data_IF_915452845510
#
_entry.id   IF_915452845510
#
_cell.length_a   1.000
_cell.length_b   1.000
_cell.length_c   1.000
_cell.angle_alpha   90.00
_cell.angle_beta   90.00
_cell.angle_gamma   90.00
#
_symmetry.space_group_name_H-M   'P 1'
#
loop_
_entity.id
_entity.type
_entity.pdbx_description
1 polymer ?
#
# COMPACT_ATOMS: atom_id res chain seq x y z
N UNK A 1 9.00 -3.17 -23.45
CA UNK A 1 8.90 -1.87 -23.63
C UNK A 1 9.21 -1.31 -22.66
N UNK A 2 9.44 0.15 -22.86
CA UNK A 2 9.49 0.66 -22.09
C UNK A 2 8.51 1.97 -21.78
N UNK A 3 7.65 1.85 -20.91
CA UNK A 3 6.59 2.39 -20.65
C UNK A 3 6.99 3.47 -20.48
N UNK A 4 6.57 4.99 -20.96
CA UNK A 4 6.83 6.26 -20.71
C UNK A 4 5.35 6.65 -20.20
N UNK A 5 5.85 7.41 -18.85
CA UNK A 5 4.17 7.86 -18.22
C UNK A 5 4.34 9.16 -19.06
N UNK A 6 2.45 9.54 -19.38
CA UNK A 6 2.52 10.65 -20.34
C UNK A 6 2.58 11.65 -20.02
N UNK A 7 3.30 12.94 -20.02
CA UNK A 7 3.21 14.61 -19.55
C UNK A 7 1.59 15.16 -19.64
N UNK A 8 1.30 15.76 -18.78
CA UNK A 8 0.32 16.35 -18.97
C UNK A 8 0.58 17.29 -19.34
N UNK A 9 -0.26 18.00 -20.71
CA UNK A 9 -0.11 19.63 -20.51
C UNK A 9 -1.15 20.71 -20.64
N UNK A 10 -0.65 21.53 -19.88
CA UNK A 10 -1.68 22.51 -19.64
C UNK A 10 -2.40 23.35 -20.61
N UNK A 11 -3.65 23.61 -20.27
CA UNK A 11 -4.26 24.94 -21.38
C UNK A 11 -3.87 26.19 -21.39
N UNK A 12 -4.33 27.23 -22.28
CA UNK A 12 -3.46 28.70 -22.05
C UNK A 12 -4.41 29.09 -20.93
N UNK A 13 -5.99 28.89 -20.80
CA UNK A 13 -5.98 29.33 -19.57
C UNK A 13 -5.32 28.93 -18.11
N UNK A 14 -5.21 27.78 -18.03
CA UNK A 14 -4.48 26.97 -16.75
C UNK A 14 -3.53 27.57 -16.62
N UNK A 15 -2.52 27.93 -17.92
CA UNK A 15 -1.15 28.51 -17.53
C UNK A 15 -1.00 29.90 -17.67
N UNK A 16 -2.19 30.88 -17.63
CA UNK A 16 -2.48 32.02 -17.05
C UNK A 16 -2.90 32.43 -16.21
N UNK A 17 -3.01 31.28 -15.21
CA UNK A 17 -3.52 31.82 -13.49
C UNK A 17 -2.48 31.94 -13.28
N UNK A 18 -2.67 33.19 -11.84
CA UNK A 18 -1.43 33.40 -11.61
C UNK A 18 -1.95 33.18 -9.84
N UNK A 19 -0.69 33.33 -8.44
CA UNK A 19 -1.07 33.73 -7.35
C UNK A 19 -1.98 32.36 -6.88
N UNK A 20 -2.55 32.34 -5.45
CA UNK A 20 -3.72 31.29 -5.12
C UNK A 20 -3.77 30.46 -6.01
N UNK A 21 -4.55 30.86 -6.94
CA UNK A 21 -5.36 30.07 -7.87
C UNK A 21 -4.06 28.64 -8.68
N UNK A 22 -3.34 29.22 -8.89
CA UNK A 22 -2.41 28.94 -9.86
C UNK A 22 -1.60 27.72 -8.74
N UNK A 23 -1.53 27.64 -7.96
CA UNK A 23 -0.99 26.98 -6.58
C UNK A 23 -2.03 25.97 -6.48
N UNK A 24 -3.68 26.11 -6.37
CA UNK A 24 -4.56 25.06 -6.40
C UNK A 24 -4.40 24.28 -7.63
N UNK A 25 -4.24 25.03 -8.53
CA UNK A 25 -4.16 23.64 -9.46
C UNK A 25 -2.82 22.74 -10.06
N UNK A 26 -1.85 23.46 -8.94
CA UNK A 26 -0.68 22.81 -9.24
C UNK A 26 -0.84 21.52 -8.21
N UNK A 27 -1.86 21.87 -7.22
CA UNK A 27 -2.01 20.44 -6.23
C UNK A 27 -2.83 19.37 -6.80
N UNK A 28 -4.15 20.05 -7.72
CA UNK A 28 -4.92 18.78 -8.39
C UNK A 28 -4.45 18.56 -9.29
N UNK A 29 -3.19 19.28 -10.45
CA UNK A 29 -2.31 18.41 -11.17
C UNK A 29 -1.08 16.92 -10.80
N UNK A 30 -0.37 17.36 -9.29
CA UNK A 30 -0.25 16.43 -8.67
C UNK A 30 -0.72 15.46 -8.22
N UNK A 31 -1.98 15.32 -7.59
CA UNK A 31 -3.15 14.31 -7.20
C UNK A 31 -3.12 13.34 -8.54
N UNK A 32 -3.61 14.94 -9.37
CA UNK A 32 -4.42 13.40 -10.57
C UNK A 32 -2.96 12.46 -11.19
N UNK A 33 -1.94 13.16 -10.94
CA UNK A 33 -0.52 12.54 -11.53
C UNK A 33 -0.35 11.31 -10.48
N UNK A 34 -0.44 11.35 -9.06
CA UNK A 34 -0.31 10.36 -8.34
C UNK A 34 -1.30 9.44 -8.46
N UNK A 35 -2.73 9.69 -9.08
CA UNK A 35 -3.77 8.68 -8.81
C UNK A 35 -3.29 7.72 -10.28
N UNK A 36 -3.42 8.77 -11.46
CA UNK A 36 -2.69 7.46 -12.82
C UNK A 36 -1.76 7.20 -12.50
N UNK A 37 -1.01 6.85 -11.76
CA UNK A 37 0.44 6.52 -11.73
C UNK A 37 -0.08 5.40 -10.75
N UNK A 38 -0.92 5.57 -9.79
CA UNK A 38 -1.15 4.10 -8.98
C UNK A 38 -2.09 3.39 -10.04
N UNK A 39 -3.08 3.89 -10.60
CA UNK A 39 -4.01 3.03 -11.77
C UNK A 39 -2.74 2.00 -12.38
N UNK A 40 -2.05 3.22 -12.97
CA UNK A 40 -1.48 2.59 -14.21
C UNK A 40 0.09 1.72 -13.46
N UNK A 41 0.08 1.48 -12.27
CA UNK A 41 1.72 0.72 -11.44
C UNK A 41 2.88 1.28 -12.03
N UNK A 42 2.73 2.80 -12.22
CA UNK A 42 4.08 3.61 -12.04
C UNK A 42 4.60 4.16 -11.19
N UNK A 43 6.44 3.75 -10.33
CA UNK A 43 6.54 4.32 -9.95
C UNK A 43 7.52 5.52 -10.15
N UNK A 44 7.96 6.05 -9.13
CA UNK A 44 8.75 7.40 -9.34
C UNK A 44 9.75 7.40 -10.25
N UNK A 45 10.35 8.20 -11.14
CA UNK A 45 11.57 8.32 -11.91
C UNK A 45 13.06 8.43 -10.79
N UNK A 46 13.84 7.22 -11.23
CA UNK A 46 14.89 7.41 -10.40
C UNK A 46 15.99 8.57 -10.30
N UNK A 47 16.54 9.31 -9.82
CA UNK A 47 18.04 9.98 -9.54
C UNK A 47 18.59 10.15 -8.01
N UNK A 48 19.55 9.34 -8.71
CA UNK A 48 20.63 9.31 -7.19
C UNK A 48 21.06 10.49 -6.75
N UNK A 49 21.09 11.73 -7.51
CA UNK A 49 21.56 13.34 -7.11
C UNK A 49 20.52 14.47 -6.14
N UNK A 50 19.47 13.41 -5.99
CA UNK A 50 18.67 14.33 -5.71
C UNK A 50 18.12 13.50 -3.89
N UNK A 51 17.90 14.34 -3.05
CA UNK A 51 17.81 14.01 -1.69
C UNK A 51 16.41 13.25 -1.41
N UNK A 52 15.34 12.97 -2.34
CA UNK A 52 14.02 12.05 -2.52
C UNK A 52 14.27 11.21 -3.12
N UNK A 53 15.96 10.86 -3.52
CA UNK A 53 15.91 9.55 -4.56
C UNK A 53 15.09 9.94 -5.83
N UNK A 54 14.47 10.74 -6.24
CA UNK A 54 13.68 10.50 -7.63
C UNK A 54 14.03 11.67 -8.44
N UNK A 55 13.95 11.98 -9.54
CA UNK A 55 14.10 12.35 -10.57
C UNK A 55 13.11 13.68 -10.83
N UNK A 56 13.06 14.80 -9.71
CA UNK A 56 12.12 15.73 -9.86
C UNK A 56 11.83 16.54 -10.90
N UNK A 57 12.45 16.57 -11.85
CA UNK A 57 12.32 17.90 -13.14
C UNK A 57 11.49 16.72 -14.56
N UNK A 58 11.52 15.14 -14.30
CA UNK A 58 10.53 14.64 -14.98
C UNK A 58 9.10 14.06 -14.38
N UNK A 59 9.15 13.85 -12.97
CA UNK A 59 7.82 14.19 -11.88
C UNK A 59 7.18 15.57 -12.66
N UNK A 60 7.79 16.85 -12.38
CA UNK A 60 7.26 18.19 -12.94
C UNK A 60 7.04 17.86 -14.45
N UNK A 61 7.67 17.40 -15.26
CA UNK A 61 7.24 17.35 -16.33
C UNK A 61 6.08 16.12 -16.20
N UNK A 62 5.94 14.81 -15.76
CA UNK A 62 4.66 14.30 -15.48
C UNK A 62 3.62 14.85 -15.29
N UNK A 63 3.12 15.70 -14.40
CA UNK A 63 2.57 16.87 -13.72
C UNK A 63 2.32 18.22 -14.30
N UNK A 64 3.04 18.22 -15.73
CA UNK A 64 2.67 19.51 -16.23
C UNK A 64 3.22 20.61 -15.67
N UNK A 65 4.08 20.89 -14.94
CA UNK A 65 4.35 21.65 -13.94
C UNK A 65 5.92 22.29 -15.47
N UNK A 66 5.95 23.95 -15.13
CA UNK A 66 6.71 24.56 -16.09
C UNK A 66 8.37 24.60 -15.46
N UNK A 67 8.12 24.50 -13.84
CA UNK A 67 9.89 24.27 -13.56
C UNK A 67 9.83 23.38 -12.29
N UNK A 68 10.93 22.53 -12.02
CA UNK A 68 10.74 21.09 -10.75
C UNK A 68 10.45 22.08 -9.70
N UNK A 69 10.90 23.47 -9.77
CA UNK A 69 10.83 24.36 -8.06
C UNK A 69 9.75 24.17 -8.19
N UNK A 70 8.09 24.90 -8.62
CA UNK A 70 6.81 23.97 -8.46
C UNK A 70 6.75 22.94 -6.83
N UNK A 71 7.58 21.91 -7.64
CA UNK A 71 7.35 20.69 -6.14
C UNK A 71 7.74 21.05 -4.62
N UNK A 72 8.92 22.21 -5.10
CA UNK A 72 10.10 22.54 -3.22
C UNK A 72 9.12 23.65 -3.14
N UNK A 73 8.61 24.44 -3.83
CA UNK A 73 7.69 25.80 -3.73
C UNK A 73 6.22 25.14 -2.43
N UNK A 74 5.62 24.29 -3.09
CA UNK A 74 4.32 23.95 -2.63
C UNK A 74 4.04 23.47 -1.85
N UNK A 75 4.25 23.61 -0.19
CA UNK A 75 4.28 23.25 0.96
C UNK A 75 2.95 21.86 0.57
N UNK A 76 1.97 21.59 0.22
CA UNK A 76 1.55 20.50 0.28
C UNK A 76 1.80 19.37 -0.13
N UNK A 77 2.65 19.72 -1.82
CA UNK A 77 3.63 18.91 -2.47
C UNK A 77 4.54 18.33 -1.92
N UNK A 78 5.59 18.90 -0.96
CA UNK A 78 6.62 18.52 -0.33
C UNK A 78 6.11 18.13 0.99
N UNK A 79 4.99 18.42 1.60
CA UNK A 79 4.12 17.07 2.88
C UNK A 79 4.08 15.79 2.16
N UNK A 80 3.97 15.57 1.04
CA UNK A 80 2.97 14.44 0.60
C UNK A 80 3.78 13.63 -0.35
N UNK A 81 4.79 14.19 -0.77
CA UNK A 81 5.47 13.99 -1.60
C UNK A 81 6.35 12.51 -0.95
N UNK A 82 7.21 12.49 0.28
CA UNK A 82 7.56 11.37 0.77
C UNK A 82 7.02 10.40 1.22
N UNK A 83 5.89 10.02 1.58
CA UNK A 83 4.80 9.28 1.82
C UNK A 83 4.28 8.55 0.41
N UNK A 84 3.96 9.57 -0.40
CA UNK A 84 3.61 9.09 -2.18
C UNK A 84 4.72 8.01 -2.63
N UNK A 85 6.49 8.46 -2.48
CA UNK A 85 7.58 8.01 -2.33
C UNK A 85 7.55 5.95 -2.03
N UNK A 86 7.24 6.34 -0.90
CA UNK A 86 6.93 4.93 0.23
C UNK A 86 6.14 4.45 -0.37
N UNK A 87 4.80 4.47 -0.85
CA UNK A 87 3.93 3.64 -1.54
C UNK A 87 3.75 3.26 -2.64
N UNK A 88 4.37 3.83 -3.70
CA UNK A 88 4.59 3.73 -5.29
C UNK A 88 6.16 3.32 -5.52
N UNK A 89 6.87 3.29 -4.79
CA UNK A 89 8.51 3.08 -4.87
C UNK A 89 9.03 4.26 -6.11
N UNK A 90 10.34 3.78 -5.82
CA UNK A 90 11.22 4.67 -6.68
C UNK A 90 11.39 3.18 -8.00
N UNK A 91 11.28 3.67 -9.86
CA UNK A 91 11.83 2.74 -10.37
C UNK A 91 13.27 2.33 -9.96
N UNK A 92 13.19 0.78 -10.66
CA UNK A 92 14.71 0.15 -10.50
C UNK A 92 15.64 0.67 -11.90
N UNK A 93 14.66 1.25 -12.86
CA UNK A 93 15.25 1.50 -14.02
C UNK A 93 15.73 2.97 -13.95
N UNK A 94 17.17 2.64 -13.84
CA UNK A 94 18.50 3.85 -14.41
C UNK A 94 18.07 3.92 -15.91
N UNK A 95 17.35 5.30 -16.02
CA UNK A 95 17.23 6.09 -17.49
C UNK A 95 18.58 6.50 -17.24
N UNK A 96 19.29 5.93 -18.50
CA UNK A 96 20.59 6.18 -18.91
C UNK A 96 20.95 7.50 -18.93
N UNK A 97 21.38 8.12 -17.77
CA UNK A 97 22.87 8.97 -17.98
C UNK A 97 24.24 8.84 -17.46
N UNK A 98 24.55 9.05 -18.17
CA UNK A 98 26.42 8.97 -17.58
C UNK A 98 26.78 8.03 -17.10
N UNK A 99 27.45 7.16 -17.34
CA UNK A 99 28.68 6.58 -16.75
C UNK A 99 29.53 7.13 -15.74
N UNK A 100 29.46 7.00 -14.51
CA UNK A 100 30.41 6.80 -13.96
C UNK A 100 30.44 6.26 -12.45
N UNK A 101 31.36 5.19 -12.24
CA UNK A 101 31.92 4.59 -11.19
C UNK A 101 31.37 3.65 -10.15
N UNK A 102 31.32 2.78 -10.15
CA UNK A 102 31.21 1.88 -9.26
C UNK A 102 32.00 2.58 -7.82
N UNK A 103 31.23 3.20 -7.21
CA UNK A 103 31.43 3.30 -5.54
C UNK A 103 30.39 3.49 -4.74
N UNK A 104 30.45 2.48 -3.53
CA UNK A 104 29.58 3.28 -2.32
C UNK A 104 27.75 3.89 -2.16
N UNK A 105 27.11 2.84 -2.39
CA UNK A 105 25.45 2.79 -1.27
C UNK A 105 25.52 0.80 -0.90
N UNK A 106 26.39 0.83 0.15
CA UNK A 106 26.62 -0.37 0.80
C UNK A 106 25.39 -0.42 2.28
N UNK A 107 25.55 0.98 2.57
CA UNK A 107 24.88 1.53 4.22
C UNK A 107 23.55 1.25 3.78
N UNK A 108 22.41 1.47 3.38
CA UNK A 108 21.34 1.98 3.13
C UNK A 108 20.25 0.64 2.95
N UNK A 109 21.01 -0.03 2.35
CA UNK A 109 19.97 -1.68 1.78
C UNK A 109 19.15 -2.25 3.22
N UNK A 110 20.26 -2.03 4.59
CA UNK A 110 20.05 -2.77 5.63
C UNK A 110 18.96 -2.23 6.51
N UNK A 111 19.06 -1.14 6.11
CA UNK A 111 18.17 -0.43 7.28
C UNK A 111 16.80 -0.47 6.97
N UNK A 112 16.89 -0.35 5.52
CA UNK A 112 15.45 0.06 4.57
C UNK A 112 14.54 -1.91 4.53
N UNK A 113 15.40 -2.38 4.60
CA UNK A 113 15.18 -4.23 4.27
C UNK A 113 14.56 -4.50 6.15
N UNK A 114 15.57 -4.04 6.81
CA UNK A 114 14.67 -4.32 8.43
C UNK A 114 13.82 -3.74 8.57
N UNK A 115 13.35 -2.66 8.06
CA UNK A 115 12.14 -2.25 8.70
C UNK A 115 11.31 -2.67 7.73
N UNK A 116 11.21 -2.66 6.70
CA UNK A 116 10.02 -3.72 5.90
C UNK A 116 9.98 -5.03 6.41
N UNK A 117 11.18 -5.92 6.76
CA UNK A 117 11.12 -7.28 6.97
C UNK A 117 10.18 -7.21 9.14
N UNK A 118 10.47 -6.28 9.83
CA UNK A 118 9.57 -5.95 11.01
C UNK A 118 8.20 -5.44 10.91
N UNK A 119 7.63 -4.95 9.80
CA UNK A 119 6.81 -4.39 9.49
C UNK A 119 6.06 -5.88 8.76
N UNK A 120 6.41 -6.48 7.92
CA UNK A 120 6.13 -7.65 7.50
C UNK A 120 6.06 -9.40 8.46
N UNK A 121 6.63 -8.96 9.88
CA UNK A 121 6.70 -9.64 10.93
C UNK A 121 5.71 -9.35 11.76
N UNK A 122 5.93 -8.03 11.80
CA UNK A 122 4.25 -7.48 12.42
C UNK A 122 2.99 -7.98 12.28
N UNK A 123 2.92 -8.34 10.73
CA UNK A 123 1.78 -8.64 9.77
C UNK A 123 1.83 -9.98 10.10
N UNK A 124 2.83 -11.09 9.82
CA UNK A 124 2.60 -12.26 9.70
C UNK A 124 2.06 -12.85 11.39
N UNK A 125 2.65 -12.19 12.19
CA UNK A 125 2.52 -12.34 13.88
C UNK A 125 0.76 -11.78 14.44
N UNK A 126 0.20 -10.96 13.45
CA UNK A 126 -1.35 -10.13 13.80
C UNK A 126 -2.08 -12.02 13.09
N UNK A 127 -1.47 -12.03 11.95
CA UNK A 127 -2.33 -13.17 11.08
C UNK A 127 -2.33 -14.39 11.98
N UNK A 128 -1.03 -14.83 12.67
CA UNK A 128 -1.11 -15.84 13.32
C UNK A 128 -1.86 -15.98 14.14
N UNK A 129 -2.42 -14.72 15.36
CA UNK A 129 -3.44 -14.45 16.32
C UNK A 129 -4.30 -15.08 15.28
N UNK A 130 -5.23 -14.43 14.71
CA UNK A 130 -6.54 -14.84 13.80
C UNK A 130 -6.48 -16.33 13.42
N UNK A 131 -5.67 -17.07 13.00
CA UNK A 131 -5.34 -18.27 12.70
C UNK A 131 -5.82 -18.89 14.16
N UNK A 132 -4.73 -18.92 15.19
CA UNK A 132 -5.05 -19.50 16.91
C UNK A 132 -6.75 -18.85 17.48
N UNK A 133 -7.06 -17.56 16.95
CA UNK A 133 -8.35 -17.72 17.64
C UNK A 133 -9.54 -18.32 16.68
N UNK A 134 -9.48 -18.26 15.21
CA UNK A 134 -10.40 -19.32 14.49
C UNK A 134 -10.15 -20.26 14.86
N UNK A 135 -8.78 -21.23 15.24
CA UNK A 135 -8.62 -22.69 15.13
C UNK A 135 -9.78 -22.63 16.82
N UNK A 136 -9.49 -22.11 17.85
CA UNK A 136 -10.16 -22.22 18.88
C UNK A 136 -11.74 -22.12 18.61
N UNK A 137 -11.67 -21.44 17.98
CA UNK A 137 -13.72 -20.86 17.63
C UNK A 137 -14.10 -22.41 17.03
N UNK A 138 -13.04 -22.97 16.04
CA UNK A 138 -13.74 -23.85 15.45
C UNK A 138 -14.14 -25.51 16.69
N UNK A 139 -12.51 -25.53 17.40
CA UNK A 139 -12.62 -26.69 18.41
C UNK A 139 -14.00 -26.33 19.26
N UNK A 140 -14.08 -25.04 19.30
CA UNK A 140 -15.36 -25.00 20.47
C UNK A 140 -16.63 -25.29 19.69
N UNK A 141 -17.07 -24.44 18.41
CA UNK A 141 -17.72 -25.87 17.33
C UNK A 141 -17.95 -27.20 17.37
N UNK A 142 -16.98 -27.40 16.97
CA UNK A 142 -16.80 -29.00 17.11
C UNK A 142 -17.06 -30.03 18.56
N UNK A 143 -16.72 -29.08 19.77
CA UNK A 143 -16.98 -29.38 21.14
C UNK A 143 -18.55 -29.40 21.38
N UNK A 144 -19.48 -28.27 20.75
CA UNK A 144 -20.72 -28.33 20.80
C UNK A 144 -21.40 -28.91 20.17
N UNK A 145 -21.00 -29.23 18.85
CA UNK A 145 -21.76 -30.28 17.81
C UNK A 145 -21.45 -31.77 18.27
N UNK A 146 -20.58 -32.24 19.07
CA UNK A 146 -20.21 -33.46 19.34
C UNK A 146 -21.19 -33.74 20.72
N UNK A 147 -21.14 -32.89 21.51
CA UNK A 147 -22.20 -32.37 22.91
C UNK A 147 -23.69 -32.68 22.04
N UNK A 148 -23.79 -32.05 21.04
CA UNK A 148 -25.39 -32.11 20.77
C UNK A 148 -26.07 -33.22 20.11
N UNK A 149 -24.63 -34.16 19.38
CA UNK A 149 -24.54 -35.35 18.72
C UNK A 149 -24.90 -36.15 19.68
N UNK A 150 -24.08 -36.25 21.30
CA UNK A 150 -23.92 -37.04 22.57
C UNK A 150 -25.39 -37.01 23.04
N UNK A 151 -25.73 -36.16 23.00
CA UNK A 151 -26.89 -35.90 24.01
C UNK A 151 -28.86 -36.07 23.17
N UNK A 152 -28.37 -36.08 21.66
CA UNK A 152 -29.25 -36.85 20.60
C UNK A 152 -28.99 -38.51 20.70
N UNK A 153 -28.28 -38.91 20.45
CA UNK A 153 -28.02 -40.29 20.88
C UNK A 153 -28.78 -40.91 22.46
N UNK A 154 -28.35 -39.49 23.16
CA UNK A 154 -28.98 -40.72 24.41
C UNK A 154 -30.15 -40.45 24.49
N UNK A 155 -31.04 -39.39 23.96
CA UNK A 155 -32.33 -39.49 23.73
C UNK A 155 -33.05 -40.08 22.80
N UNK A 156 -31.98 -40.72 21.63
CA UNK A 156 -32.74 -41.87 20.69
C UNK A 156 -32.93 -43.07 21.83
N UNK A 157 -32.04 -43.62 22.03
CA UNK A 157 -31.23 -44.45 23.37
C UNK A 157 -32.63 -44.62 24.41
N UNK A 158 -32.82 -43.52 24.70
CA UNK A 158 -34.36 -43.66 26.15
C UNK A 158 -35.11 -43.75 25.22
N UNK A 159 -35.52 -43.63 24.09
CA UNK A 159 -36.79 -43.41 23.32
C UNK A 159 -37.46 -44.93 23.15
N UNK A 160 -36.09 -45.88 22.97
CA UNK A 160 -36.28 -47.13 22.26
C UNK A 160 -35.80 -47.91 23.52
N UNK A 161 -35.41 -47.79 24.17
CA UNK A 161 -35.44 -48.54 26.20
C UNK A 161 -36.74 -48.20 26.64
N UNK A 162 -37.40 -47.10 26.31
CA UNK A 162 -38.02 -46.64 27.75
C UNK A 162 -39.32 -46.61 26.69
N UNK A 163 -39.78 -46.83 25.73
CA UNK A 163 -41.21 -46.75 24.81
C UNK A 163 -41.75 -45.44 24.75
N UNK A 164 -40.67 -44.31 24.74
CA UNK A 164 -41.61 -42.63 25.10
C UNK A 164 -41.82 -42.46 26.27
N UNK A 165 -41.42 -43.21 27.68
CA UNK A 165 -41.70 -42.28 28.65
C UNK A 165 -40.71 -41.86 29.64
N UNK A 166 -40.74 -40.64 29.26
CA UNK A 166 -39.48 -39.97 30.21
C UNK A 166 -40.35 -39.92 31.88
N UNK A 167 -38.97 -40.49 32.76
CA UNK A 167 -39.77 -40.66 34.16
C UNK A 167 -39.34 -39.08 34.36
N UNK A 168 -39.91 -38.49 34.92
CA UNK A 168 -40.01 -37.11 35.81
C UNK A 168 -39.80 -37.29 36.79
N UNK A 169 -38.49 -37.46 37.51
CA UNK A 169 -37.99 -36.79 38.43
C UNK A 169 -36.35 -37.21 38.99
#
# INVERSE_FOLDING_TARGET
MNKIFPQQTLTPEQQALKGPAKSKLYRQLYDGCIAKMKKEGFSFPRDKNNALGINVSELARWCGFKSRQTINDNSYIQARIKQDIIELGISNSTLNLSSNENQTIETDSSTINNHKINKLQEKISNQELIIQDLEAQLLACKAHRNNIEGTHLKQIENMLLGGGRTFAN
#
